data_IF_572978298619
#
_entry.id   IF_572978298619
#
_cell.length_a   1.000
_cell.length_b   1.000
_cell.length_c   1.000
_cell.angle_alpha   90.00
_cell.angle_beta   90.00
_cell.angle_gamma   90.00
#
_symmetry.space_group_name_H-M   'P 1'
#
loop_
_entity.id
_entity.type
_entity.pdbx_description
1 polymer ?
#
# COMPACT_ATOMS: atom_id res chain seq x y z
N UNK A 1 3.06 16.95 -0.68
CA UNK A 1 2.62 17.74 1.05
C UNK A 1 1.87 16.48 1.71
N UNK A 2 1.52 16.61 2.84
CA UNK A 2 1.41 15.50 3.78
C UNK A 2 0.05 14.95 2.99
N UNK A 3 -0.25 13.76 3.05
CA UNK A 3 -1.84 13.51 2.72
C UNK A 3 -2.69 14.40 3.39
N UNK A 4 -3.53 15.60 2.72
CA UNK A 4 -4.66 16.22 2.64
C UNK A 4 -5.73 15.57 3.41
N UNK A 5 -6.46 15.96 4.56
CA UNK A 5 -7.27 15.18 5.46
C UNK A 5 -8.82 14.66 4.47
N UNK A 6 -8.83 15.23 3.54
CA UNK A 6 -9.52 15.01 2.11
C UNK A 6 -9.10 13.96 1.39
N UNK A 7 -7.74 13.82 1.04
CA UNK A 7 -7.29 12.57 0.46
C UNK A 7 -7.41 11.11 0.89
N UNK A 8 -7.79 11.40 2.21
CA UNK A 8 -8.28 9.76 2.87
C UNK A 8 -9.40 8.99 3.15
N UNK A 9 -10.82 9.85 2.48
CA UNK A 9 -12.11 10.58 2.16
C UNK A 9 -12.31 8.82 1.61
N UNK A 10 -11.59 7.81 0.99
CA UNK A 10 -11.58 6.51 0.55
C UNK A 10 -11.08 5.28 1.09
N UNK A 11 -10.20 5.77 2.04
CA UNK A 11 -9.70 4.72 2.82
C UNK A 11 -10.64 3.21 3.38
N UNK A 12 -9.96 2.73 2.48
CA UNK A 12 -10.83 1.27 3.32
C UNK A 12 -9.89 0.66 4.22
N UNK A 13 -10.61 0.45 5.49
CA UNK A 13 -10.09 -0.29 6.76
C UNK A 13 -10.38 -1.66 6.59
N UNK A 14 -8.43 -1.73 6.61
CA UNK A 14 -8.47 -3.81 7.08
C UNK A 14 -8.64 -4.79 8.36
N UNK A 15 -7.43 -3.38 9.10
CA UNK A 15 -7.80 -3.92 10.32
C UNK A 15 -7.69 -2.37 11.45
N UNK A 16 -8.57 -2.64 11.87
CA UNK A 16 -8.45 -1.34 12.88
C UNK A 16 -7.19 -0.76 13.59
N UNK A 17 -7.34 0.81 13.26
CA UNK A 17 -5.97 1.67 13.96
C UNK A 17 -4.65 1.07 13.26
N UNK A 18 -4.59 0.17 12.46
CA UNK A 18 -3.42 -0.53 11.81
C UNK A 18 -3.23 -0.86 10.29
N UNK A 19 -4.24 -1.25 9.51
CA UNK A 19 -4.16 -1.32 8.21
C UNK A 19 -4.93 -0.98 7.43
N UNK A 20 -5.04 0.08 6.38
CA UNK A 20 -5.42 0.90 5.44
C UNK A 20 -5.02 0.55 4.38
N UNK A 21 -6.21 0.60 3.07
CA UNK A 21 -5.65 0.97 1.78
C UNK A 21 -6.75 1.87 0.92
N UNK A 22 -5.85 2.74 0.44
CA UNK A 22 -6.14 3.81 0.28
C UNK A 22 -5.56 3.89 -1.39
N UNK A 23 -6.35 4.55 -2.68
CA UNK A 23 -5.98 5.15 -3.48
C UNK A 23 -6.05 6.29 -3.62
N UNK A 24 -4.56 7.00 -3.94
CA UNK A 24 -4.23 8.18 -4.22
C UNK A 24 -3.59 8.82 -5.19
N UNK A 25 -3.84 9.64 -6.00
CA UNK A 25 -3.51 10.41 -7.28
C UNK A 25 -1.58 11.22 -6.64
N UNK A 26 -1.45 11.04 -5.59
CA UNK A 26 0.11 11.55 -5.24
C UNK A 26 0.74 10.51 -4.25
N UNK A 27 1.95 10.02 -4.15
CA UNK A 27 2.64 9.53 -3.18
C UNK A 27 2.45 10.62 -1.88
N UNK A 28 2.18 10.33 -0.39
CA UNK A 28 1.59 11.21 0.02
C UNK A 28 2.72 11.56 1.00
N UNK A 29 3.44 12.24 1.92
CA UNK A 29 4.20 11.88 3.13
C UNK A 29 3.59 11.41 4.60
N UNK A 30 4.24 10.67 4.88
CA UNK A 30 4.20 9.84 6.46
C UNK A 30 3.84 11.26 7.39
N UNK A 31 3.35 10.97 8.27
CA UNK A 31 3.03 11.28 9.69
C UNK A 31 3.64 10.60 10.89
N UNK A 32 3.23 11.39 11.84
CA UNK A 32 3.97 10.40 13.09
C UNK A 32 3.18 9.67 13.35
N UNK A 33 2.22 9.46 12.97
CA UNK A 33 1.19 8.49 13.35
C UNK A 33 1.01 7.15 12.07
N UNK A 34 1.45 7.96 10.84
CA UNK A 34 0.61 6.92 10.12
C UNK A 34 1.76 6.68 8.75
N UNK A 35 2.40 5.81 9.14
CA UNK A 35 3.39 5.17 7.43
C UNK A 35 2.47 5.09 6.19
N UNK A 36 3.00 5.62 5.23
CA UNK A 36 2.44 5.66 3.64
C UNK A 36 3.34 4.73 3.49
N UNK A 37 2.91 2.97 2.34
CA UNK A 37 3.69 2.96 1.43
C UNK A 37 3.18 2.28 0.08
N UNK A 38 3.61 1.96 -0.83
CA UNK A 38 3.07 1.50 -2.15
C UNK A 38 3.61 0.69 -2.59
N UNK A 39 3.33 -0.32 -3.62
CA UNK A 39 4.53 -1.83 -4.43
C UNK A 39 4.35 -0.68 -5.59
N UNK A 40 3.82 -0.07 -6.51
CA UNK A 40 3.60 0.31 -7.79
C UNK A 40 4.56 0.05 -8.63
N UNK A 41 6.06 0.63 -7.95
CA UNK A 41 7.02 0.56 -8.68
C UNK A 41 7.81 -0.40 -8.48
N UNK A 42 7.67 -1.85 -7.84
CA UNK A 42 8.45 -2.59 -6.93
C UNK A 42 7.54 -3.88 -7.56
N UNK A 43 6.30 -3.92 -7.67
CA UNK A 43 5.62 -5.38 -8.16
C UNK A 43 5.28 -4.71 -9.38
N UNK A 44 5.79 -4.54 -10.58
CA UNK A 44 5.04 -3.98 -11.57
C UNK A 44 4.45 -5.42 -12.52
N UNK A 45 3.66 -5.37 -12.45
CA UNK A 45 2.95 -6.43 -13.93
C UNK A 45 3.31 -6.51 -15.40
N UNK A 46 3.96 -7.31 -15.87
CA UNK A 46 4.66 -7.36 -17.08
C UNK A 46 3.49 -8.32 -18.14
N UNK A 47 3.21 -7.21 -18.85
CA UNK A 47 1.95 -7.72 -19.65
C UNK A 47 2.42 -8.40 -21.10
N UNK A 48 1.65 -8.94 -21.54
CA UNK A 48 2.05 -9.49 -23.19
C UNK A 48 1.06 -8.38 -23.41
N UNK A 49 -0.22 -7.81 -23.93
CA UNK A 49 -0.98 -7.16 -24.73
C UNK A 49 -1.34 -5.64 -23.74
N UNK A 50 -2.81 -5.79 -23.68
CA UNK A 50 -3.31 -4.57 -22.92
C UNK A 50 -4.05 -5.54 -21.73
N UNK A 51 -3.38 -6.75 -21.39
CA UNK A 51 -3.66 -7.27 -19.68
C UNK A 51 -2.76 -5.88 -18.61
N UNK A 52 -3.36 -6.10 -17.41
CA UNK A 52 -2.71 -5.06 -16.55
C UNK A 52 -2.74 -6.00 -15.43
N UNK A 53 -3.49 -7.20 -15.52
CA UNK A 53 -3.24 -7.80 -14.01
C UNK A 53 -3.89 -9.31 -13.96
N UNK A 54 -4.22 -10.50 -12.97
CA UNK A 54 -3.62 -9.83 -11.81
C UNK A 54 -2.14 -10.23 -11.68
N UNK A 55 -1.25 -10.05 -10.61
CA UNK A 55 0.05 -9.82 -10.08
C UNK A 55 0.30 -11.15 -9.88
N UNK A 56 1.09 -12.43 -10.36
CA UNK A 56 1.48 -13.78 -10.41
C UNK A 56 1.96 -13.53 -8.66
N UNK A 57 2.18 -15.01 -8.72
CA UNK A 57 1.77 -15.65 -6.75
C UNK A 57 3.51 -15.42 -6.36
N UNK A 58 4.41 -15.13 -7.30
CA UNK A 58 5.29 -14.66 -6.13
C UNK A 58 5.53 -13.20 -6.06
N UNK A 59 5.11 -12.40 -6.78
CA UNK A 59 4.71 -11.01 -6.09
C UNK A 59 3.69 -11.18 -5.23
N UNK A 60 2.67 -11.85 -4.92
CA UNK A 60 1.85 -11.94 -4.09
C UNK A 60 2.18 -12.31 -2.80
N UNK A 61 3.34 -12.89 -2.72
CA UNK A 61 4.41 -13.59 -1.69
C UNK A 61 5.21 -12.44 -1.48
N UNK A 62 5.84 -11.63 -2.26
CA UNK A 62 6.32 -10.53 -1.99
C UNK A 62 5.56 -9.28 -0.97
N UNK A 63 4.33 -9.02 -1.64
CA UNK A 63 3.64 -7.92 -0.69
C UNK A 63 3.23 -9.06 0.65
N UNK A 64 2.80 -9.91 1.36
CA UNK A 64 2.60 -10.59 2.25
C UNK A 64 4.09 -10.68 2.79
N UNK A 65 5.45 -10.60 2.52
CA UNK A 65 6.41 -10.68 3.05
C UNK A 65 6.41 -9.17 3.91
N UNK A 66 6.60 -7.84 3.03
CA UNK A 66 6.62 -7.06 2.82
C UNK A 66 5.88 -6.49 4.18
N UNK A 67 4.63 -6.63 3.94
CA UNK A 67 3.38 -5.83 4.74
C UNK A 67 3.91 -6.85 6.10
N UNK A 68 3.99 -7.65 6.34
CA UNK A 68 3.77 -8.88 7.70
C UNK A 68 5.48 -8.44 8.11
N UNK A 69 6.66 -7.61 7.92
CA UNK A 69 7.49 -6.67 8.34
C UNK A 69 6.69 -5.15 8.90
N UNK A 70 6.39 -4.80 7.96
CA UNK A 70 5.80 -3.14 8.30
C UNK A 70 4.60 -3.58 9.89
N UNK A 71 4.02 -4.47 9.88
CA UNK A 71 3.24 -4.79 10.71
C UNK A 71 3.93 -5.11 12.17
N UNK A 72 4.70 -5.54 12.09
CA UNK A 72 5.81 -6.27 13.19
C UNK A 72 6.31 -4.83 13.84
N UNK A 73 7.34 -4.07 12.68
CA UNK A 73 7.43 -2.79 13.54
C UNK A 73 7.20 -1.61 13.89
N UNK A 74 6.30 -1.78 13.98
CA UNK A 74 4.65 -1.01 14.47
C UNK A 74 4.32 -1.77 15.57
N UNK A 75 4.39 -2.12 16.74
CA UNK A 75 4.25 -2.49 17.78
C UNK A 75 4.79 -2.46 18.96
N UNK A 76 4.39 -1.35 19.17
CA UNK A 76 5.02 -1.35 20.49
C UNK A 76 3.94 -0.98 21.26
#
# INVERSE_FOLDING_TARGET
MAAETGELIGACEFMKDRLYFATLRNRPKSTVNTHYFSVDEELVYENFYADFGPLNLAMVYRYCCKLNKKLKTVSR
#
